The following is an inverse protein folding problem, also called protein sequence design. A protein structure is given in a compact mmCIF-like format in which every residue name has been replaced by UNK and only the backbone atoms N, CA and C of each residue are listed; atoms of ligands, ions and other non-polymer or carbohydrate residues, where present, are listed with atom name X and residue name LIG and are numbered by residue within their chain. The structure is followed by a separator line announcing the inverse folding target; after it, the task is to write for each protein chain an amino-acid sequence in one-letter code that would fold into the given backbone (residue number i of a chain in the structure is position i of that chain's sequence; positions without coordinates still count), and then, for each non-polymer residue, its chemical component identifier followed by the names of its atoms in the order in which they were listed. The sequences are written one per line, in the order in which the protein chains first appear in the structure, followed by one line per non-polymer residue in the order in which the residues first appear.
data_IF_544762923301
#
_entry.id   IF_544762923301
#
_cell.length_a   1.000
_cell.length_b   1.000
_cell.length_c   1.000
_cell.angle_alpha   90.00
_cell.angle_beta   90.00
_cell.angle_gamma   90.00
#
_symmetry.space_group_name_H-M   'P 1'
#
loop_
_entity.id
_entity.type
_entity.pdbx_description
1 polymer ?
#
# COMPACT_ATOMS: atom_id res chain seq x y z
N UNK A 1 -31.36 17.46 -6.55
CA UNK A 1 -31.63 16.41 -7.75
C UNK A 1 -31.07 15.34 -7.21
N UNK A 2 -31.49 14.15 -7.41
CA UNK A 2 -31.11 13.14 -7.49
C UNK A 2 -29.13 13.01 -8.12
N UNK A 3 -29.70 13.65 -9.32
CA UNK A 3 -28.58 13.07 -10.18
C UNK A 3 -27.06 14.11 -9.39
N UNK A 4 -27.40 15.28 -8.53
CA UNK A 4 -26.20 15.81 -7.88
C UNK A 4 -25.68 14.96 -6.82
N UNK A 5 -26.68 14.60 -6.19
CA UNK A 5 -26.41 13.68 -4.97
C UNK A 5 -25.43 12.48 -5.87
N UNK A 6 -25.83 11.90 -6.51
CA UNK A 6 -25.05 10.56 -7.29
C UNK A 6 -23.99 11.48 -7.31
N UNK A 7 -23.30 12.60 -8.27
CA UNK A 7 -22.41 13.20 -9.00
C UNK A 7 -21.34 13.55 -7.62
N UNK A 8 -22.07 13.65 -6.69
CA UNK A 8 -21.00 13.69 -5.38
C UNK A 8 -20.53 12.20 -4.66
N UNK A 9 -21.50 11.49 -4.69
CA UNK A 9 -20.49 10.45 -4.33
C UNK A 9 -19.95 9.72 -5.27
N UNK A 10 -20.24 9.79 -6.34
CA UNK A 10 -19.24 9.00 -7.52
C UNK A 10 -17.60 10.21 -7.51
N UNK A 11 -18.01 11.43 -7.05
CA UNK A 11 -16.45 12.28 -6.92
C UNK A 11 -16.02 11.48 -5.83
N UNK A 12 -16.64 11.76 -4.50
CA UNK A 12 -15.86 10.75 -3.74
C UNK A 12 -15.10 9.31 -3.86
N UNK A 13 -15.94 8.65 -4.09
CA UNK A 13 -15.64 7.32 -4.54
C UNK A 13 -14.42 7.36 -5.47
N UNK A 14 -14.40 8.01 -6.66
CA UNK A 14 -13.26 8.27 -7.43
C UNK A 14 -11.97 8.82 -6.58
N UNK A 15 -12.27 9.64 -5.86
CA UNK A 15 -11.06 9.93 -5.00
C UNK A 15 -10.22 9.17 -3.98
N UNK A 16 -11.09 8.50 -3.69
CA UNK A 16 -10.61 7.24 -2.68
C UNK A 16 -10.15 6.37 -3.57
N UNK A 17 -10.45 5.90 -4.67
CA UNK A 17 -10.31 4.44 -5.48
C UNK A 17 -8.75 5.18 -6.36
N UNK A 18 -8.64 6.85 -6.06
CA UNK A 18 -7.20 7.14 -6.82
C UNK A 18 -6.15 7.01 -5.63
N UNK A 19 -6.75 7.33 -4.62
CA UNK A 19 -5.68 7.25 -3.12
C UNK A 19 -4.99 6.05 -3.11
N UNK A 20 -6.23 4.71 -2.88
CA UNK A 20 -5.66 3.38 -3.35
C UNK A 20 -5.25 3.22 -4.52
N UNK A 21 -5.35 3.51 -5.20
CA UNK A 21 -4.19 3.00 -6.19
C UNK A 21 -2.94 4.08 -6.21
N UNK A 22 -2.69 5.04 -5.92
CA UNK A 22 -1.49 5.71 -5.84
C UNK A 22 -1.12 4.51 -4.73
N UNK A 23 -1.58 4.55 -3.21
CA UNK A 23 -0.70 3.83 -2.24
C UNK A 23 -0.76 2.28 -3.09
N UNK A 24 -1.39 1.94 -3.85
CA UNK A 24 -0.83 0.41 -4.08
C UNK A 24 0.67 0.48 -4.46
N UNK A 25 0.39 1.15 -5.64
CA UNK A 25 1.48 1.55 -6.85
C UNK A 25 2.59 1.86 -5.70
N UNK A 26 2.94 2.98 -4.95
CA UNK A 26 4.13 2.85 -4.43
C UNK A 26 3.98 1.63 -3.24
N UNK A 27 3.69 0.73 -2.39
CA UNK A 27 4.13 -0.47 -2.02
C UNK A 27 4.95 -1.33 -3.39
N UNK A 28 3.96 -1.47 -4.24
CA UNK A 28 4.39 -2.41 -5.35
C UNK A 28 6.02 -2.30 -5.85
N UNK A 29 6.38 -0.85 -5.99
CA UNK A 29 7.05 0.20 -6.75
C UNK A 29 8.44 -0.21 -5.36
N UNK A 30 7.94 0.26 -4.50
CA UNK A 30 9.38 0.03 -3.06
C UNK A 30 9.51 -1.69 -3.43
N UNK A 31 8.74 -2.47 -3.26
CA UNK A 31 9.27 -3.90 -3.34
C UNK A 31 9.81 -4.07 -4.19
N UNK A 32 9.26 -3.78 -5.48
CA UNK A 32 10.20 -4.23 -6.76
C UNK A 32 11.34 -3.64 -6.85
N UNK A 33 12.12 -2.37 -6.41
CA UNK A 33 13.15 -1.99 -6.26
C UNK A 33 14.13 -2.61 -5.30
N UNK A 34 13.61 -3.06 -4.68
CA UNK A 34 14.18 -3.70 -3.14
C UNK A 34 14.66 -4.97 -3.63
N UNK A 35 13.73 -6.21 -5.24
CA UNK A 35 14.25 -6.85 -5.91
C UNK A 35 13.77 -8.21 -4.98
N UNK A 36 12.26 -7.59 -4.14
CA UNK A 36 11.81 -8.76 -2.92
C UNK A 36 9.90 -9.64 -3.98
N UNK A 37 10.04 -10.61 -4.15
CA UNK A 37 8.71 -11.16 -3.85
C UNK A 37 7.42 -10.54 -2.83
N UNK A 38 6.40 -10.47 -3.08
CA UNK A 38 5.61 -10.55 -2.26
C UNK A 38 6.26 -11.40 -0.59
N UNK A 39 5.83 -12.50 -0.97
CA UNK A 39 6.26 -13.34 0.17
C UNK A 39 7.54 -13.29 0.74
N UNK A 40 8.64 -12.85 -0.04
CA UNK A 40 9.65 -12.41 0.62
C UNK A 40 9.71 -11.13 1.07
N UNK A 41 9.00 -9.82 0.87
CA UNK A 41 8.86 -8.49 1.81
C UNK A 41 7.78 -9.04 2.39
N UNK A 42 7.02 -9.37 2.39
CA UNK A 42 6.15 -9.59 3.80
C UNK A 42 6.58 -10.82 5.06
N UNK A 43 7.68 -11.66 4.68
CA UNK A 43 8.20 -12.04 5.74
C UNK A 43 9.69 -11.22 6.71
N UNK A 44 10.06 -10.61 5.43
CA UNK A 44 11.39 -10.16 6.04
C UNK A 44 10.76 -8.88 6.59
N UNK A 45 9.80 -8.19 6.73
CA UNK A 45 9.43 -6.55 6.75
C UNK A 45 8.10 -6.92 8.00
N UNK A 46 7.82 -8.38 8.24
CA UNK A 46 6.63 -8.54 8.88
C UNK A 46 5.16 -8.51 8.56
N UNK A 47 5.18 -8.07 7.44
CA UNK A 47 3.68 -7.62 6.74
C UNK A 47 2.63 -9.11 6.35
N UNK A 48 1.63 -9.05 7.25
CA UNK A 48 1.11 -10.60 6.62
C UNK A 48 0.88 -10.18 5.12
N UNK A 49 1.19 -11.57 4.33
CA UNK A 49 1.09 -11.54 3.02
C UNK A 49 0.01 -11.26 1.93
N UNK A 50 -0.99 -11.72 2.66
CA UNK A 50 -2.60 -11.76 2.24
C UNK A 50 -2.79 -10.17 2.71
N UNK A 51 -2.10 -9.32 3.68
CA UNK A 51 -2.57 -7.97 3.29
C UNK A 51 -1.62 -7.09 2.43
N UNK A 52 -0.55 -8.14 2.21
CA UNK A 52 0.18 -6.95 1.48
C UNK A 52 -0.25 -7.33 -0.06
N UNK A 53 -0.71 -8.61 -0.32
CA UNK A 53 -1.54 -8.42 -1.72
C UNK A 53 -2.48 -7.79 -2.20
N UNK A 54 -3.53 -7.94 -0.89
CA UNK A 54 -4.43 -6.60 -0.73
C UNK A 54 -4.31 -5.46 -1.33
N UNK A 55 -3.12 -5.25 -0.49
CA UNK A 55 -2.59 -3.72 -0.97
C UNK A 55 -2.44 -3.56 -2.20
N UNK A 56 -1.44 -4.43 -2.70
CA UNK A 56 -0.83 -3.94 -4.04
C UNK A 56 -2.00 -4.17 -5.09
N UNK A 57 -3.22 -4.84 -4.85
CA UNK A 57 -4.20 -4.76 -5.70
C UNK A 57 -4.93 -3.70 -5.47
N UNK A 58 -4.88 -3.09 -4.68
CA UNK A 58 -6.08 -2.28 -4.78
C UNK A 58 -7.39 -3.12 -3.52
N UNK A 59 -7.31 -3.70 -3.51
CA UNK A 59 -8.52 -4.31 -2.72
C UNK A 59 -9.22 -3.77 -1.26
N UNK A 60 -7.85 -3.16 -0.90
CA UNK A 60 -7.92 -2.40 0.60
C UNK A 60 -7.36 -1.66 0.46
N UNK A 61 -7.36 -0.34 1.39
CA UNK A 61 -6.72 0.87 1.16
C UNK A 61 -5.42 0.89 2.42
N UNK A 62 -4.32 0.77 2.24
CA UNK A 62 -3.05 1.14 3.48
C UNK A 62 -3.44 2.01 3.65
N UNK A 63 -3.19 1.94 5.47
CA UNK A 63 -3.55 3.16 6.41
C UNK A 63 -1.94 4.10 6.60
N UNK A 64 -2.38 4.88 6.86
CA UNK A 64 -1.15 6.24 6.99
C UNK A 64 0.08 5.30 7.58
N UNK A 65 0.12 5.07 8.48
CA UNK A 65 1.26 4.28 9.42
C UNK A 65 2.05 3.35 8.19
N UNK A 66 0.93 2.48 7.38
CA UNK A 66 1.63 1.43 6.81
C UNK A 66 2.54 2.18 5.63
N UNK A 67 1.61 3.31 5.09
CA UNK A 67 2.71 3.86 3.92
C UNK A 67 4.00 4.60 4.22
N UNK A 68 3.77 5.02 5.47
CA UNK A 68 4.72 5.58 6.52
C UNK A 68 5.78 4.34 7.04
N UNK A 69 5.73 3.58 7.21
CA UNK A 69 6.51 1.91 7.51
C UNK A 69 7.40 1.45 6.15
N UNK A 70 6.51 1.58 4.86
CA UNK A 70 7.04 1.05 3.60
C UNK A 70 8.02 2.31 3.00
N UNK A 71 7.57 3.20 3.48
CA UNK A 71 8.52 4.53 3.16
C UNK A 71 9.89 4.83 3.48
N UNK A 72 9.93 3.84 4.97
CA UNK A 72 11.11 4.02 5.55
C UNK A 72 11.93 2.54 5.15
N UNK A 73 11.08 1.46 4.79
CA UNK A 73 11.63 0.15 4.34
C UNK A 73 12.37 1.09 2.83
N UNK A 74 12.12 1.69 2.18
CA UNK A 74 12.58 2.10 0.85
C UNK A 74 14.09 2.63 1.30
N UNK A 75 14.15 3.48 2.02
CA UNK A 75 15.24 3.89 2.30
C UNK A 75 16.36 3.38 3.11
N UNK A 76 15.67 2.60 4.34
CA UNK A 76 16.77 1.80 5.10
C UNK A 76 16.25 0.22 5.47
N UNK A 77 16.00 -0.44 3.92
CA UNK A 77 15.83 -1.94 4.71
C UNK A 77 16.29 -2.51 5.04
N UNK A 78 17.91 -2.46 5.42
CA UNK A 78 18.48 -3.76 6.16
C UNK A 78 18.50 -3.04 7.96
N UNK A 79 17.83 -1.79 7.62
CA UNK A 79 18.10 -1.47 9.14
C UNK A 79 16.52 -2.12 9.47
N UNK A 80 15.65 -1.97 8.71
CA UNK A 80 13.98 -2.16 9.31
C UNK A 80 13.87 -3.74 9.56
N UNK A 81 14.82 -4.63 8.26
CA UNK A 81 14.45 -6.25 8.37
C UNK A 81 15.41 -6.31 10.02
N UNK A 82 16.73 -5.93 10.35
CA UNK A 82 17.44 -5.77 11.44
C UNK A 82 16.47 -5.83 12.48
N UNK A 83 15.86 -4.88 12.54
CA UNK A 83 15.39 -4.14 13.74
C UNK A 83 13.63 -4.86 14.01
N UNK A 84 13.09 -5.40 12.96
CA UNK A 84 12.18 -6.32 13.58
C UNK A 84 12.07 -7.77 13.36
N UNK A 85 13.38 -8.78 12.81
CA UNK A 85 13.36 -9.41 12.91
C UNK A 85 13.25 -10.52 13.89
#
# INVERSE_FOLDING_TARGET
LPADATDVEDFDASAKAMDRGQRARQIRQTRTKLGLSQVEFASRFRVPVGTLRDWEQARATPPDFAIAYVQVIGQHPDLVAKAVA
#
